data_IF_051978143325
#
_entry.id   IF_051978143325
#
_cell.length_a   1.000
_cell.length_b   1.000
_cell.length_c   1.000
_cell.angle_alpha   90.00
_cell.angle_beta   90.00
_cell.angle_gamma   90.00
#
_symmetry.space_group_name_H-M   'P 1'
#
loop_
_entity.id
_entity.type
_entity.pdbx_description
1 polymer ?
#
# COMPACT_ATOMS: atom_id res chain seq x y z
N UNK A 1 -19.99 -8.36 34.54
CA UNK A 1 -19.28 -9.19 33.44
C UNK A 1 -19.62 -7.74 32.59
N UNK A 2 -18.48 -7.47 32.63
CA UNK A 2 -18.83 -5.82 31.55
C UNK A 2 -17.93 -6.37 30.68
N UNK A 3 -18.78 -6.89 29.26
CA UNK A 3 -17.74 -7.34 28.15
C UNK A 3 -17.56 -6.23 27.42
N UNK A 4 -15.95 -5.15 27.51
CA UNK A 4 -15.27 -4.73 26.49
C UNK A 4 -15.91 -5.04 25.10
N UNK A 5 -17.10 -4.35 24.32
CA UNK A 5 -17.20 -4.53 22.75
C UNK A 5 -15.78 -3.74 22.29
N UNK A 6 -14.27 -4.42 22.52
CA UNK A 6 -13.14 -4.02 21.29
C UNK A 6 -13.73 -4.10 19.98
N UNK A 7 -14.78 -3.15 19.28
CA UNK A 7 -14.78 -3.57 18.12
C UNK A 7 -13.16 -2.81 17.33
N UNK A 8 -12.23 -3.88 17.16
CA UNK A 8 -11.14 -3.43 16.82
C UNK A 8 -11.09 -3.05 15.27
N UNK A 9 -10.95 -1.89 15.03
CA UNK A 9 -11.11 -0.97 13.80
C UNK A 9 -10.77 -2.23 12.72
N UNK A 10 -11.44 -2.46 11.62
CA UNK A 10 -11.50 -3.32 10.90
C UNK A 10 -10.02 -3.32 9.90
N UNK A 11 -9.08 -4.26 9.67
CA UNK A 11 -7.98 -3.93 8.97
C UNK A 11 -7.87 -3.40 7.62
N UNK A 12 -7.54 -2.17 7.01
CA UNK A 12 -8.07 -1.76 5.95
C UNK A 12 -7.45 -2.72 5.12
N UNK A 13 -8.16 -2.34 3.88
CA UNK A 13 -7.71 -3.84 2.72
C UNK A 13 -6.85 -2.68 1.91
N UNK A 14 -6.11 -3.40 0.84
CA UNK A 14 -5.26 -3.30 -0.26
C UNK A 14 -5.70 -1.62 -0.60
N UNK A 15 -7.16 -1.45 -1.18
CA UNK A 15 -7.78 -0.66 -2.05
C UNK A 15 -7.96 0.35 -0.91
N UNK A 16 -7.77 0.39 0.16
CA UNK A 16 -8.09 1.77 1.35
C UNK A 16 -6.99 2.40 1.63
N UNK A 17 -6.07 1.23 1.60
CA UNK A 17 -4.57 2.00 2.18
C UNK A 17 -4.24 2.46 0.48
N UNK A 18 -4.59 1.98 -0.87
CA UNK A 18 -4.03 2.42 -2.09
C UNK A 18 -4.63 4.27 -2.19
N UNK A 19 -5.91 4.47 -2.19
CA UNK A 19 -7.02 5.14 -1.94
C UNK A 19 -6.17 6.21 -1.32
N UNK A 20 -6.05 6.20 0.19
CA UNK A 20 -5.59 6.53 1.28
C UNK A 20 -4.15 7.53 1.05
N UNK A 21 -3.18 6.79 -0.38
CA UNK A 21 -2.19 7.84 -0.72
C UNK A 21 -2.81 8.83 -1.51
N UNK A 22 -4.01 8.74 -2.11
CA UNK A 22 -4.58 10.25 -2.95
C UNK A 22 -4.49 9.75 -4.11
N UNK A 23 -4.66 10.21 -5.13
CA UNK A 23 -5.30 10.60 -6.78
C UNK A 23 -3.47 10.08 -7.54
N UNK A 24 -2.30 10.38 -7.20
CA UNK A 24 -1.07 11.00 -7.56
C UNK A 24 -0.01 9.87 -7.66
N UNK A 25 -0.75 8.20 -7.29
CA UNK A 25 0.39 7.09 -6.55
C UNK A 25 0.69 6.62 -7.97
N UNK A 26 1.70 6.04 -7.91
CA UNK A 26 2.24 4.92 -8.30
C UNK A 26 2.84 3.53 -8.27
N UNK A 27 2.00 3.20 -7.09
CA UNK A 27 2.15 1.90 -5.84
C UNK A 27 2.07 0.72 -6.95
N UNK A 28 1.18 0.55 -8.45
CA UNK A 28 1.16 -0.61 -8.81
C UNK A 28 2.66 -0.78 -9.60
N UNK A 29 2.97 0.53 -9.83
CA UNK A 29 4.01 0.12 -11.07
C UNK A 29 5.31 0.06 -10.17
N UNK A 30 5.23 0.37 -8.78
CA UNK A 30 6.42 0.10 -7.82
C UNK A 30 6.61 -0.92 -7.45
N UNK A 31 5.30 -1.70 -7.23
CA UNK A 31 5.04 -3.16 -6.92
C UNK A 31 5.60 -4.03 -7.49
N UNK A 32 5.19 -3.80 -9.13
CA UNK A 32 5.69 -4.48 -10.14
C UNK A 32 7.24 -4.17 -10.19
N UNK A 33 7.76 -3.14 -10.32
CA UNK A 33 9.14 -3.35 -10.10
C UNK A 33 10.00 -4.08 -8.47
N UNK A 34 9.65 -3.95 -7.90
CA UNK A 34 9.63 -5.18 -6.53
C UNK A 34 9.70 -6.67 -6.75
N UNK A 35 8.46 -6.92 -7.69
CA UNK A 35 8.48 -7.86 -7.92
C UNK A 35 9.34 -8.89 -9.13
N UNK A 36 9.88 -7.66 -10.30
CA UNK A 36 10.47 -7.82 -10.79
C UNK A 36 12.13 -8.33 -10.39
N UNK A 37 12.62 -7.26 -9.24
CA UNK A 37 13.43 -7.06 -8.96
C UNK A 37 14.02 -8.39 -7.71
N UNK A 38 12.48 -9.05 -7.30
CA UNK A 38 12.54 -10.23 -6.54
C UNK A 38 12.62 -11.80 -7.50
N UNK A 39 12.55 -11.42 -9.17
CA UNK A 39 12.94 -12.53 -9.87
C UNK A 39 11.38 -12.67 -10.12
N UNK A 40 10.05 -12.01 -9.90
CA UNK A 40 8.87 -12.44 -9.61
C UNK A 40 8.43 -11.34 -11.07
N UNK A 41 8.21 -12.19 -12.28
CA UNK A 41 7.29 -11.57 -13.11
C UNK A 41 5.64 -11.68 -13.56
N UNK A 42 4.94 -10.65 -12.83
CA UNK A 42 3.63 -10.58 -12.81
C UNK A 42 3.11 -9.69 -13.84
N UNK A 43 2.04 -9.79 -14.05
CA UNK A 43 0.94 -8.89 -15.03
C UNK A 43 0.37 -8.06 -14.45
N UNK A 44 0.04 -6.08 -14.88
CA UNK A 44 -0.86 -5.76 -13.83
C UNK A 44 -2.15 -6.25 -14.11
N UNK A 45 -2.96 -6.94 -14.74
CA UNK A 45 -4.07 -7.98 -14.33
C UNK A 45 -3.58 -8.90 -13.07
N UNK A 46 -2.94 -9.33 -12.75
CA UNK A 46 -2.59 -9.93 -11.54
C UNK A 46 -2.60 -9.02 -10.44
N UNK A 47 -1.86 -8.23 -10.49
CA UNK A 47 -1.77 -7.44 -9.63
C UNK A 47 -3.16 -6.73 -9.09
N UNK A 48 -3.85 -6.15 -10.12
CA UNK A 48 -5.53 -5.45 -9.51
C UNK A 48 -6.35 -6.75 -9.05
N UNK A 49 -6.52 -7.90 -9.96
CA UNK A 49 -7.03 -8.98 -8.91
C UNK A 49 -6.52 -8.91 -7.74
N UNK A 50 -5.24 -9.32 -7.45
CA UNK A 50 -4.85 -9.17 -5.75
C UNK A 50 -5.21 -8.00 -4.76
N UNK A 51 -5.17 -6.83 -5.27
CA UNK A 51 -5.77 -5.56 -4.83
C UNK A 51 -7.13 -5.75 -4.65
N UNK A 52 -8.13 -6.58 -5.56
CA UNK A 52 -9.52 -6.43 -5.27
C UNK A 52 -10.15 -7.84 -4.46
N UNK A 53 -8.86 -8.53 -4.23
CA UNK A 53 -9.08 -9.98 -3.67
C UNK A 53 -8.53 -9.55 -1.87
N UNK A 54 -7.82 -8.86 -1.88
CA UNK A 54 -7.07 -8.35 -0.65
C UNK A 54 -6.13 -9.24 -0.66
N UNK A 55 -5.37 -9.21 -1.19
CA UNK A 55 -3.98 -9.86 -0.94
C UNK A 55 -4.54 -11.69 -0.92
N UNK A 56 -5.76 -12.23 -0.46
CA UNK A 56 -5.33 -13.30 -0.08
C UNK A 56 -4.92 -14.52 -1.37
N UNK A 57 -5.49 -13.67 -2.54
CA UNK A 57 -5.24 -15.29 -4.25
C UNK A 57 -3.39 -14.96 -4.30
N UNK A 58 -2.67 -14.17 -3.69
CA UNK A 58 -0.85 -14.03 -3.99
C UNK A 58 -0.41 -13.52 -3.08
N UNK A 59 0.18 -13.90 -1.99
CA UNK A 59 0.76 -13.28 -0.82
C UNK A 59 1.91 -13.06 -1.52
N UNK A 60 2.39 -13.18 -1.82
CA UNK A 60 4.22 -12.45 -2.85
C UNK A 60 3.75 -11.29 -3.60
N UNK A 61 2.33 -10.81 -4.48
CA UNK A 61 1.74 -9.73 -4.69
C UNK A 61 1.38 -8.42 -3.64
N UNK A 62 0.89 -9.44 -2.74
CA UNK A 62 0.40 -8.17 -1.46
C UNK A 62 1.71 -7.97 -0.77
N UNK A 63 2.57 -8.67 -0.69
CA UNK A 63 3.88 -7.67 0.18
C UNK A 63 4.44 -6.86 -0.70
N UNK A 64 4.70 -7.10 -1.82
CA UNK A 64 5.23 -6.05 -2.72
C UNK A 64 4.18 -4.82 -2.73
N UNK A 65 2.90 -5.01 -2.90
CA UNK A 65 2.05 -3.99 -3.16
C UNK A 65 1.84 -3.10 -1.06
N UNK A 66 2.33 -3.81 -0.16
CA UNK A 66 2.53 -3.40 1.36
C UNK A 66 4.03 -2.67 1.36
N UNK A 67 4.93 -3.13 0.69
CA UNK A 67 6.02 -2.38 0.65
C UNK A 67 5.75 -0.88 -0.06
N UNK A 68 5.61 -1.41 -1.55
CA UNK A 68 5.32 0.25 -2.15
C UNK A 68 4.40 1.31 -1.33
N UNK A 69 3.30 0.51 -0.75
CA UNK A 69 2.63 1.65 0.00
C UNK A 69 3.28 2.20 0.78
N UNK A 70 3.99 1.31 1.85
CA UNK A 70 5.03 1.78 2.68
C UNK A 70 5.81 2.86 2.14
N UNK A 71 6.66 2.71 1.23
CA UNK A 71 7.72 3.75 0.48
C UNK A 71 6.90 5.21 0.03
N UNK A 72 6.19 4.90 -0.61
CA UNK A 72 5.17 5.92 -1.36
C UNK A 72 4.35 6.72 0.07
N UNK A 73 4.24 5.99 1.13
CA UNK A 73 4.23 7.23 2.91
C UNK A 73 5.35 7.79 2.82
N UNK A 74 6.12 7.21 2.99
CA UNK A 74 7.75 7.80 3.80
C UNK A 74 7.90 8.98 2.74
N UNK A 75 8.22 8.65 1.31
CA UNK A 75 7.78 9.87 0.39
C UNK A 75 7.35 11.12 1.29
N UNK A 76 5.78 10.79 1.11
CA UNK A 76 4.77 12.13 1.31
C UNK A 76 5.81 12.37 2.21
N UNK A 77 5.63 11.78 3.54
CA UNK A 77 6.00 12.62 5.08
C UNK A 77 7.59 13.17 4.79
N UNK A 78 8.17 12.82 4.41
CA UNK A 78 9.45 13.66 3.70
C UNK A 78 9.49 14.89 3.15
N UNK A 79 8.19 14.73 2.05
CA UNK A 79 7.91 15.98 0.89
C UNK A 79 7.08 17.20 2.13
N UNK A 80 6.66 16.33 3.05
CA UNK A 80 5.43 17.31 4.03
C UNK A 80 6.25 18.01 5.00
N UNK A 81 7.20 17.41 5.44
CA UNK A 81 8.32 18.10 6.57
C UNK A 81 9.16 19.18 6.22
N UNK A 82 9.50 18.88 4.61
CA UNK A 82 10.58 19.59 3.91
C UNK A 82 9.72 21.11 3.64
N UNK A 83 8.47 21.06 3.15
CA UNK A 83 7.74 22.06 3.30
C UNK A 83 7.53 22.93 4.46
N UNK A 84 7.10 22.40 5.40
CA UNK A 84 6.92 22.59 6.64
C UNK A 84 8.73 23.33 7.56
N UNK A 85 9.42 22.95 6.97
CA UNK A 85 10.85 23.67 7.49
C UNK A 85 10.98 24.65 6.15
N UNK A 86 10.23 24.87 5.22
CA UNK A 86 10.96 25.52 4.13
C UNK A 86 9.56 27.35 4.68
N UNK A 87 8.59 26.94 5.36
CA UNK A 87 7.87 27.92 5.55
C UNK A 87 7.79 28.28 7.07
N UNK A 88 9.29 28.17 7.90
CA UNK A 88 9.14 28.73 9.05
C UNK A 88 10.55 29.40 8.66
#
# INVERSE_FOLDING_TARGET
>A
MQQANNKEAPTPTLHQLIRGLGRRTNVINDALKLLEQRGHTFSKSAVYTTINRNGTNNATIEAALLDAIEAERSKKDSSTARRQALAA
#
